data_IF_300529781706
#
_entry.id   IF_300529781706
#
_cell.length_a   1.000
_cell.length_b   1.000
_cell.length_c   1.000
_cell.angle_alpha   90.00
_cell.angle_beta   90.00
_cell.angle_gamma   90.00
#
_symmetry.space_group_name_H-M   'P 1'
#
loop_
_entity.id
_entity.type
_entity.pdbx_description
1 polymer ?
#
# COMPACT_ATOMS: atom_id res chain seq x y z
N UNK A 1 -15.66 -7.74 5.38
CA UNK A 1 -14.18 -8.67 5.52
C UNK A 1 -14.08 -9.47 4.71
N UNK A 2 -14.64 -10.49 5.14
CA UNK A 2 -14.38 -12.02 4.25
C UNK A 2 -14.11 -12.01 2.79
N UNK A 3 -15.02 -11.41 1.68
CA UNK A 3 -14.90 -10.52 0.58
C UNK A 3 -13.66 -10.14 0.30
N UNK A 4 -12.85 -9.39 1.01
CA UNK A 4 -11.37 -8.72 0.52
C UNK A 4 -10.53 -9.45 0.61
N UNK A 5 -10.20 -10.37 1.66
CA UNK A 5 -9.57 -11.10 1.20
C UNK A 5 -9.80 -12.04 0.51
N UNK A 6 -11.03 -12.85 -0.06
CA UNK A 6 -11.19 -13.68 -0.63
C UNK A 6 -10.62 -13.20 -2.41
N UNK A 7 -11.06 -12.10 -2.78
CA UNK A 7 -10.82 -10.97 -3.85
C UNK A 7 -8.82 -10.81 -3.64
N UNK A 8 -8.56 -10.85 -2.52
CA UNK A 8 -7.25 -10.10 -2.54
C UNK A 8 -6.32 -12.02 -2.95
N UNK A 9 -6.81 -12.96 -2.06
CA UNK A 9 -6.66 -13.82 -2.79
C UNK A 9 -6.67 -14.48 -4.11
N UNK A 10 -7.58 -14.17 -4.86
CA UNK A 10 -7.99 -14.50 -6.57
C UNK A 10 -6.75 -13.46 -7.04
N UNK A 11 -6.59 -12.11 -6.75
CA UNK A 11 -5.50 -11.63 -7.37
C UNK A 11 -4.29 -11.74 -7.15
N UNK A 12 -3.99 -12.22 -6.28
CA UNK A 12 -2.75 -13.16 -6.20
C UNK A 12 -2.08 -14.11 -6.58
N UNK A 13 -3.21 -15.13 -6.52
CA UNK A 13 -3.41 -16.24 -7.63
C UNK A 13 -3.14 -15.51 -9.08
N UNK A 14 -3.16 -15.17 -9.77
CA UNK A 14 -3.11 -14.51 -10.92
C UNK A 14 -1.80 -13.59 -11.51
N UNK A 15 -1.33 -12.55 -10.16
CA UNK A 15 -0.13 -12.04 -10.57
C UNK A 15 0.77 -12.74 -10.21
N UNK A 16 0.62 -14.40 -9.76
CA UNK A 16 1.80 -15.24 -9.35
C UNK A 16 1.92 -16.10 -10.84
N UNK A 17 0.64 -16.19 -11.30
CA UNK A 17 0.14 -17.34 -13.13
C UNK A 17 0.83 -16.69 -13.62
N UNK A 18 0.22 -15.19 -14.09
CA UNK A 18 0.90 -14.32 -15.07
C UNK A 18 2.00 -13.85 -15.25
N UNK A 19 2.80 -14.04 -13.62
CA UNK A 19 4.12 -13.40 -13.46
C UNK A 19 4.30 -11.92 -13.71
N UNK A 20 2.65 -10.98 -13.38
CA UNK A 20 2.93 -9.59 -13.25
C UNK A 20 2.52 -8.74 -11.83
N UNK A 21 3.01 -7.78 -11.99
CA UNK A 21 2.88 -6.69 -11.07
C UNK A 21 1.40 -6.34 -10.59
N UNK A 22 0.92 -6.23 -9.38
CA UNK A 22 -0.72 -5.99 -9.12
C UNK A 22 -0.44 -5.19 -7.89
N UNK A 23 -0.76 -4.34 -8.02
CA UNK A 23 -0.78 -3.02 -6.97
C UNK A 23 -2.04 -3.32 -6.17
N UNK A 24 -2.17 -3.14 -4.85
CA UNK A 24 -3.77 -3.04 -4.43
C UNK A 24 -3.79 -1.64 -3.71
N UNK A 25 -4.65 -1.02 -3.66
CA UNK A 25 -4.49 0.54 -2.71
C UNK A 25 -6.21 -0.09 -2.17
N UNK A 26 -5.46 0.20 -0.55
CA UNK A 26 -6.43 0.17 0.63
C UNK A 26 -6.36 1.34 0.75
N UNK A 27 -7.79 1.96 1.56
CA UNK A 27 -7.98 3.53 2.25
C UNK A 27 -8.28 3.45 3.66
N UNK A 28 -7.55 4.34 4.21
CA UNK A 28 -7.38 3.96 5.59
C UNK A 28 -8.74 5.26 6.54
N UNK A 29 -9.70 4.60 7.15
CA UNK A 29 -10.60 5.41 7.30
C UNK A 29 -10.59 6.25 8.29
N UNK A 30 -11.25 7.50 8.74
CA UNK A 30 -11.22 8.67 10.06
C UNK A 30 -11.22 7.38 11.82
N UNK A 31 -11.77 5.93 11.86
CA UNK A 31 -12.18 5.86 12.84
C UNK A 31 -10.49 4.63 13.09
N UNK A 32 -9.99 4.50 12.34
CA UNK A 32 -8.73 4.19 12.25
C UNK A 32 -9.33 2.88 12.14
N UNK A 33 -10.36 2.35 11.86
CA UNK A 33 -10.63 1.43 10.82
C UNK A 33 -10.41 1.22 9.72
N UNK A 34 -8.92 0.66 9.62
CA UNK A 34 -8.30 0.39 8.23
C UNK A 34 -9.46 -0.50 7.40
N UNK A 35 -9.72 0.19 6.29
CA UNK A 35 -10.91 -0.89 5.22
C UNK A 35 -9.72 -1.40 4.59
N UNK A 36 -9.02 -2.41 4.68
CA UNK A 36 -8.84 -3.55 3.98
C UNK A 36 -7.27 -3.35 4.36
N UNK A 37 -6.20 -2.73 4.85
CA UNK A 37 -4.94 -3.08 4.45
C UNK A 37 -4.50 -3.60 5.44
N UNK A 38 -4.52 -3.42 7.11
CA UNK A 38 -3.88 -4.47 7.98
C UNK A 38 -4.41 -5.89 8.02
N UNK A 39 -5.37 -6.06 7.22
CA UNK A 39 -6.32 -7.75 7.05
C UNK A 39 -5.52 -8.39 6.29
N UNK A 40 -4.89 -7.35 5.23
CA UNK A 40 -4.46 -8.23 3.76
C UNK A 40 -2.56 -7.82 3.83
N UNK A 41 -2.27 -6.94 4.95
CA UNK A 41 -0.44 -6.86 5.18
C UNK A 41 0.01 -8.71 5.16
N UNK A 42 -0.44 -9.25 6.06
CA UNK A 42 0.07 -10.80 5.86
C UNK A 42 0.05 -11.73 5.08
N UNK A 43 -1.11 -11.06 4.17
CA UNK A 43 -1.51 -12.11 2.61
C UNK A 43 -0.52 -11.63 1.48
N UNK A 44 -0.31 -10.00 1.47
CA UNK A 44 0.64 -9.33 0.31
C UNK A 44 2.12 -10.11 0.83
N UNK A 45 2.73 -9.82 -1.06
CA UNK A 45 4.30 -9.77 -0.51
C UNK A 45 4.97 -8.63 -0.10
N UNK A 46 4.40 -7.34 -0.66
CA UNK A 46 5.16 -5.97 0.44
C UNK A 46 3.58 -5.12 0.90
N UNK A 47 4.18 -4.36 1.40
CA UNK A 47 3.37 -3.17 2.41
C UNK A 47 3.93 -2.11 2.49
N UNK A 48 3.35 -1.08 2.12
CA UNK A 48 3.94 0.27 1.72
C UNK A 48 2.79 1.37 2.27
N UNK A 49 3.14 1.89 3.17
CA UNK A 49 2.10 2.96 3.53
C UNK A 49 2.10 4.24 2.47
N UNK A 50 1.14 5.16 2.67
CA UNK A 50 1.73 6.48 2.01
C UNK A 50 1.00 7.04 2.83
N UNK A 51 1.90 7.73 3.71
CA UNK A 51 1.74 8.80 4.70
C UNK A 51 1.88 10.36 4.83
N UNK A 52 0.72 11.51 5.55
CA UNK A 52 0.88 12.58 5.01
C UNK A 52 0.48 13.31 5.98
N UNK A 53 0.63 14.53 6.89
CA UNK A 53 0.12 15.44 7.58
C UNK A 53 -0.77 16.26 6.73
N UNK A 54 -1.96 17.05 7.42
CA UNK A 54 -2.46 18.28 6.51
C UNK A 54 -1.82 19.56 7.19
N UNK A 55 -0.91 19.37 7.69
CA UNK A 55 0.06 20.75 7.86
C UNK A 55 1.47 20.49 7.07
N UNK A 56 1.66 19.47 6.30
CA UNK A 56 2.77 19.11 5.98
C UNK A 56 2.74 19.02 3.86
N UNK A 57 3.54 19.65 3.04
CA UNK A 57 3.39 19.27 1.84
C UNK A 57 4.10 18.12 1.80
N UNK A 58 4.73 17.70 2.34
CA UNK A 58 4.94 16.09 2.08
C UNK A 58 4.43 15.03 2.36
N UNK A 59 4.36 14.19 1.19
CA UNK A 59 4.23 12.60 1.51
C UNK A 59 5.04 12.09 1.78
N UNK A 60 4.91 11.02 2.81
CA UNK A 60 6.17 9.47 3.22
C UNK A 60 5.55 8.65 2.45
N UNK A 61 5.86 7.57 1.48
CA UNK A 61 5.70 6.30 1.27
C UNK A 61 6.88 5.20 2.34
N UNK A 62 6.35 5.01 2.86
CA UNK A 62 7.49 3.65 4.14
C UNK A 62 6.66 2.35 3.62
N UNK A 63 8.03 1.46 3.22
CA UNK A 63 7.43 0.13 3.38
C UNK A 63 7.69 -0.13 4.83
N UNK A 64 6.18 -1.40 4.81
CA UNK A 64 6.00 -1.84 6.55
C UNK A 64 6.45 -3.17 6.36
N UNK A 65 6.46 -3.73 4.89
CA UNK A 65 6.81 -5.07 4.62
C UNK A 65 7.30 -5.26 3.63
N UNK A 66 8.09 -5.83 3.15
CA UNK A 66 8.87 -6.16 1.61
C UNK A 66 9.55 -7.47 1.92
N UNK A 67 8.91 -8.02 1.36
CA UNK A 67 9.66 -9.61 0.69
C UNK A 67 11.19 -9.76 -0.42
N UNK A 68 10.92 -8.33 -1.25
CA UNK A 68 11.95 -8.31 -2.15
C UNK A 68 13.51 -7.22 -1.28
N UNK A 69 13.25 -6.69 -0.71
CA UNK A 69 14.09 -5.82 -0.43
C UNK A 69 14.01 -4.94 1.31
N UNK A 70 14.26 -3.97 1.49
CA UNK A 70 14.37 -3.55 3.03
C UNK A 70 12.95 -2.76 3.25
N UNK A 71 12.70 -2.85 4.39
CA UNK A 71 11.95 -1.89 5.25
C UNK A 71 12.27 -0.69 5.74
N UNK A 72 13.59 -0.70 5.49
CA UNK A 72 13.97 0.87 5.98
C UNK A 72 13.69 1.84 4.69
N UNK A 73 13.59 1.82 3.58
CA UNK A 73 13.81 2.40 2.44
C UNK A 73 12.34 3.37 2.85
N UNK A 74 12.50 4.61 2.47
CA UNK A 74 11.27 5.74 2.63
C UNK A 74 12.07 6.50 1.75
N UNK A 75 10.57 7.06 0.62
CA UNK A 75 10.21 8.18 -0.42
C UNK A 75 9.47 8.95 0.07
N UNK A 76 10.34 10.28 -0.37
CA UNK A 76 9.96 11.76 0.51
C UNK A 76 9.47 11.98 -0.92
N UNK A 77 7.85 12.77 -1.25
CA UNK A 77 6.98 13.21 -2.42
C UNK A 77 6.40 14.29 -1.74
N UNK A 78 6.39 15.27 -2.93
CA UNK A 78 5.69 16.26 -2.58
C UNK A 78 4.69 16.18 -3.89
N UNK A 79 2.70 16.69 -3.34
CA UNK A 79 2.11 16.68 -4.34
C UNK A 79 1.94 18.20 -4.96
N UNK A 80 2.35 18.52 -6.28
CA UNK A 80 2.42 19.35 -7.14
C UNK A 80 1.33 19.33 -8.06
N UNK A 81 1.15 20.68 -8.91
CA UNK A 81 -0.09 20.60 -9.89
C UNK A 81 -0.15 19.19 -10.90
N UNK A 82 1.40 19.18 -11.03
CA UNK A 82 1.50 17.98 -11.91
C UNK A 82 1.04 16.52 -11.70
N UNK A 83 1.53 16.40 -10.30
CA UNK A 83 1.08 15.12 -9.40
C UNK A 83 2.32 14.97 -8.07
N UNK A 84 3.16 13.79 -7.73
CA UNK A 84 3.68 13.78 -7.19
C UNK A 84 5.02 13.78 -7.68
N UNK A 85 5.89 14.60 -6.77
CA UNK A 85 7.40 14.90 -6.93
C UNK A 85 8.01 14.18 -5.77
N UNK A 86 9.14 13.42 -5.90
CA UNK A 86 9.79 13.20 -4.80
C UNK A 86 11.72 13.36 -5.94
#
# INVERSE_FOLDING_TARGET
VSQVRESTQSLMNIAKQMNIATFIVGHVTKEGQIAGPRLLEHMVDTVLYFEGDEHHAYRILRAVKNRFGSTNEMGIFEMKQSGLKG
#
